data_IF_227046361966
#
_entry.id   IF_227046361966
#
_cell.length_a   1.000
_cell.length_b   1.000
_cell.length_c   1.000
_cell.angle_alpha   90.00
_cell.angle_beta   90.00
_cell.angle_gamma   90.00
#
_symmetry.space_group_name_H-M   'P 1'
#
loop_
_entity.id
_entity.type
_entity.pdbx_description
1 polymer ?
#
# COMPACT_ATOMS: atom_id res chain seq x y z
N UNK A 1 -7.40 11.63 8.80
CA UNK A 1 -8.97 12.19 8.64
C UNK A 1 -9.39 13.71 8.50
N UNK A 2 -9.10 14.37 9.35
CA UNK A 2 -9.43 15.91 9.72
C UNK A 2 -9.68 16.23 8.50
N UNK A 3 -8.23 16.54 7.53
CA UNK A 3 -8.06 17.17 6.48
C UNK A 3 -9.59 16.90 5.18
N UNK A 4 -9.90 15.59 5.09
CA UNK A 4 -10.50 15.07 3.91
C UNK A 4 -12.22 16.09 4.76
N UNK A 5 -12.40 15.96 5.53
CA UNK A 5 -13.45 16.19 6.41
C UNK A 5 -13.66 18.10 5.98
N UNK A 6 -12.42 18.45 5.92
CA UNK A 6 -12.58 20.14 5.06
C UNK A 6 -12.61 20.14 3.77
N UNK A 7 -12.12 19.37 3.30
CA UNK A 7 -11.81 19.05 1.81
C UNK A 7 -13.25 19.30 0.94
N UNK A 8 -14.21 18.03 1.77
CA UNK A 8 -15.90 17.75 0.86
C UNK A 8 -16.53 18.45 1.30
N UNK A 9 -16.48 19.41 2.82
CA UNK A 9 -17.03 20.42 3.06
C UNK A 9 -16.90 22.09 2.18
N UNK A 10 -16.45 22.28 1.60
CA UNK A 10 -15.35 23.80 1.35
C UNK A 10 -15.94 23.14 -0.21
N UNK A 11 -15.47 22.11 -0.26
CA UNK A 11 -16.28 21.38 -2.29
C UNK A 11 -17.43 21.78 -2.14
N UNK A 12 -18.41 20.82 -0.99
CA UNK A 12 -19.88 21.05 -1.36
C UNK A 12 -20.58 22.83 -0.90
N UNK A 13 -19.62 23.94 -0.22
CA UNK A 13 -19.75 25.12 -0.58
C UNK A 13 -19.66 25.54 -1.86
N UNK A 14 -18.97 25.44 -2.72
CA UNK A 14 -18.61 25.88 -3.93
C UNK A 14 -19.43 24.95 -4.94
N UNK A 15 -20.50 24.20 -4.11
CA UNK A 15 -21.56 24.10 -5.41
C UNK A 15 -20.83 22.77 -6.41
N UNK A 16 -20.05 22.04 -6.28
CA UNK A 16 -19.48 20.24 -6.57
C UNK A 16 -20.06 19.89 -6.56
N UNK A 17 -21.26 19.00 -7.24
CA UNK A 17 -21.79 17.93 -7.18
C UNK A 17 -21.28 16.30 -6.68
N UNK A 18 -22.00 15.76 -6.22
CA UNK A 18 -21.84 14.32 -5.43
C UNK A 18 -20.81 14.57 -4.42
N UNK A 19 -20.33 15.34 -3.63
CA UNK A 19 -19.04 15.33 -2.54
C UNK A 19 -19.71 15.10 -1.08
N UNK A 20 -20.99 15.46 -1.19
CA UNK A 20 -21.93 14.54 0.07
C UNK A 20 -21.75 13.19 0.47
N UNK A 21 -21.69 12.42 -0.75
CA UNK A 21 -21.66 11.18 -0.58
C UNK A 21 -19.72 10.70 -0.65
N UNK A 22 -18.72 11.65 -0.09
CA UNK A 22 -17.88 11.27 -0.68
C UNK A 22 -17.23 10.47 0.76
N UNK A 23 -16.27 9.48 0.83
CA UNK A 23 -15.59 8.92 1.96
C UNK A 23 -14.14 8.90 2.01
N UNK A 24 -13.47 9.01 3.01
CA UNK A 24 -12.19 8.77 3.07
C UNK A 24 -11.75 7.75 4.03
N UNK A 25 -11.59 6.75 2.79
CA UNK A 25 -10.52 5.08 2.82
C UNK A 25 -9.56 5.27 3.88
N UNK A 26 -9.85 5.76 5.04
CA UNK A 26 -8.62 5.82 5.87
C UNK A 26 -7.72 4.53 6.01
N UNK A 27 -6.21 4.61 5.96
CA UNK A 27 -5.68 3.06 6.39
C UNK A 27 -3.90 3.78 7.38
N UNK A 28 -3.74 2.53 7.81
CA UNK A 28 -2.78 3.27 9.05
C UNK A 28 -1.53 3.03 8.28
N UNK A 29 0.14 3.45 8.52
CA UNK A 29 1.80 3.45 8.06
C UNK A 29 1.56 1.58 8.28
N UNK A 30 2.40 1.21 7.60
CA UNK A 30 3.33 -0.19 7.49
C UNK A 30 4.63 0.63 8.43
N UNK A 31 4.61 -0.82 9.66
CA UNK A 31 6.17 -0.89 10.42
C UNK A 31 6.98 -2.16 9.56
N UNK A 32 8.22 -1.96 9.62
CA UNK A 32 8.86 -3.09 9.88
C UNK A 32 9.51 -3.29 11.01
N UNK A 33 10.18 -4.61 11.29
CA UNK A 33 10.55 -4.71 12.52
C UNK A 33 11.44 -3.57 13.17
N UNK A 34 12.52 -3.41 12.42
CA UNK A 34 13.61 -1.70 12.53
C UNK A 34 12.62 -1.03 13.18
N UNK A 35 11.06 -0.31 12.53
CA UNK A 35 9.83 0.60 13.00
C UNK A 35 9.41 1.02 11.88
N UNK A 36 9.39 2.42 12.09
CA UNK A 36 8.28 3.05 10.50
C UNK A 36 9.52 3.24 9.11
N UNK A 37 8.55 3.25 8.39
CA UNK A 37 9.79 3.46 7.19
C UNK A 37 9.88 4.93 7.15
N UNK A 38 11.15 5.44 6.83
CA UNK A 38 11.46 7.12 7.02
C UNK A 38 12.60 7.25 6.09
N UNK A 39 12.55 8.00 5.00
CA UNK A 39 13.03 8.48 3.48
C UNK A 39 14.89 8.99 4.52
N UNK A 40 14.41 10.03 5.55
CA UNK A 40 15.14 10.48 6.24
C UNK A 40 16.28 10.01 7.19
N UNK A 41 15.74 8.91 7.55
CA UNK A 41 16.52 7.91 8.34
C UNK A 41 17.09 6.53 7.18
N UNK A 42 16.62 6.44 5.76
CA UNK A 42 17.22 5.65 4.77
C UNK A 42 16.18 4.41 4.79
N UNK A 43 15.58 4.39 5.70
CA UNK A 43 14.59 3.24 6.04
C UNK A 43 13.78 3.25 4.97
N UNK A 44 13.89 2.82 4.02
CA UNK A 44 13.12 3.03 2.56
C UNK A 44 12.96 1.11 1.75
N UNK A 45 11.75 0.78 2.10
CA UNK A 45 11.67 0.14 0.87
C UNK A 45 11.00 0.41 -0.32
N UNK A 46 12.04 0.24 -1.52
CA UNK A 46 10.93 0.06 -2.94
C UNK A 46 10.04 -0.61 -3.36
N UNK A 47 8.82 -0.33 -3.53
CA UNK A 47 7.87 -1.48 -4.40
C UNK A 47 8.62 -2.08 -5.42
N UNK A 48 9.05 -2.23 -6.36
CA UNK A 48 9.90 -3.26 -7.34
C UNK A 48 10.53 -4.02 -6.71
N UNK A 49 11.44 -3.80 -5.47
CA UNK A 49 12.20 -4.51 -4.91
C UNK A 49 11.44 -5.68 -3.81
N UNK A 50 10.64 -5.22 -3.25
CA UNK A 50 9.40 -5.85 -2.28
C UNK A 50 8.74 -7.09 -3.63
N UNK A 51 8.31 -6.66 -4.93
CA UNK A 51 7.56 -7.51 -5.66
C UNK A 51 8.54 -8.59 -5.91
N UNK A 52 9.97 -8.31 -6.40
CA UNK A 52 10.91 -9.08 -6.85
C UNK A 52 11.20 -10.36 -5.85
N UNK A 53 11.36 -9.75 -4.68
CA UNK A 53 11.72 -11.21 -3.70
C UNK A 53 10.70 -11.80 -3.20
N UNK A 54 9.35 -11.05 -3.59
CA UNK A 54 7.74 -11.78 -2.72
C UNK A 54 7.94 -13.25 -4.17
N UNK A 55 7.66 -12.82 -5.78
CA UNK A 55 7.90 -13.27 -6.40
C UNK A 55 8.89 -14.63 -6.43
N UNK A 56 10.63 -14.21 -6.23
CA UNK A 56 11.34 -15.55 -6.01
C UNK A 56 10.94 -15.78 -4.12
N UNK A 57 10.34 -15.77 -3.68
CA UNK A 57 10.50 -16.49 -2.19
C UNK A 57 9.12 -17.63 -2.79
N UNK A 58 8.14 -17.05 -3.84
CA UNK A 58 6.94 -18.02 -3.93
C UNK A 58 7.44 -18.95 -4.58
N UNK A 59 8.31 -18.54 -5.86
CA UNK A 59 8.96 -19.37 -6.87
C UNK A 59 9.85 -20.58 -6.17
N UNK A 60 10.37 -20.08 -4.83
CA UNK A 60 11.28 -21.37 -4.41
C UNK A 60 10.02 -21.95 -3.56
N UNK A 61 9.34 -21.80 -2.86
CA UNK A 61 7.95 -22.26 -2.57
C UNK A 61 7.10 -23.26 -3.26
N UNK A 62 7.22 -23.02 -4.51
CA UNK A 62 6.29 -23.59 -5.44
C UNK A 62 7.08 -25.01 -6.09
N UNK A 63 8.31 -24.63 -6.20
CA UNK A 63 9.49 -25.39 -6.83
C UNK A 63 9.74 -26.74 -5.63
N UNK A 64 9.83 -26.09 -4.18
CA UNK A 64 9.83 -27.46 -3.37
C UNK A 64 8.22 -28.52 -2.98
N UNK A 65 7.48 -27.76 -2.86
CA UNK A 65 5.69 -28.26 -2.90
C UNK A 65 5.76 -29.01 -4.17
N UNK A 66 6.29 -28.79 -5.13
CA UNK A 66 5.38 -29.11 -6.77
C UNK A 66 7.01 -29.69 -7.54
N UNK A 67 7.75 -30.55 -7.46
CA UNK A 67 9.06 -30.60 -7.96
C UNK A 67 8.74 -30.88 -9.78
N UNK A 68 7.85 -31.27 -9.62
CA UNK A 68 7.12 -31.75 -11.28
C UNK A 68 7.15 -31.70 -11.73
N UNK A 69 6.20 -29.80 -11.50
CA UNK A 69 4.95 -28.72 -12.28
C UNK A 69 6.58 -28.21 -13.22
N UNK A 70 5.62 -28.57 -14.58
CA UNK A 70 6.65 -27.76 -15.35
C UNK A 70 6.27 -26.36 -15.76
N UNK A 71 7.19 -25.47 -16.27
CA UNK A 71 7.07 -24.68 -15.99
C UNK A 71 6.50 -23.38 -14.50
N UNK A 72 7.55 -23.81 -13.58
CA UNK A 72 7.21 -23.10 -12.19
C UNK A 72 7.91 -21.90 -11.95
#
# INVERSE_FOLDING_TARGET
SHHFKQLFRVAELLGYEGVGDSEHVEFGFMKLPEGAISTRKGMVIALGALLDEAEKRALAVIREKNPDLSHA
#
